data_IF_327746944417
#
_entry.id   IF_327746944417
#
_cell.length_a   1.000
_cell.length_b   1.000
_cell.length_c   1.000
_cell.angle_alpha   90.00
_cell.angle_beta   90.00
_cell.angle_gamma   90.00
#
_symmetry.space_group_name_H-M   'P 1'
#
loop_
_entity.id
_entity.type
_entity.pdbx_description
1 polymer ?
#
# COMPACT_ATOMS: atom_id res chain seq x y z
N UNK A 1 18.53 6.48 -6.81
CA UNK A 1 17.31 5.47 -5.62
C UNK A 1 16.26 6.20 -6.00
N UNK A 2 14.93 5.30 -5.83
CA UNK A 2 13.76 5.72 -6.11
C UNK A 2 13.15 5.83 -4.55
N UNK A 3 12.91 4.92 -3.61
CA UNK A 3 12.87 4.70 -2.29
C UNK A 3 12.72 5.99 -1.76
N UNK A 4 11.81 6.21 -0.79
CA UNK A 4 11.76 7.25 0.61
C UNK A 4 11.15 6.26 1.29
N UNK A 5 11.79 5.93 2.46
CA UNK A 5 11.18 5.84 3.83
C UNK A 5 9.98 7.04 4.44
N UNK A 6 9.15 6.58 4.61
CA UNK A 6 8.16 7.96 4.85
C UNK A 6 8.00 7.65 6.87
N UNK A 7 8.81 6.66 7.30
CA UNK A 7 8.44 6.18 8.86
C UNK A 7 7.02 6.64 9.91
N UNK A 8 6.14 6.50 9.00
CA UNK A 8 4.99 6.85 9.71
C UNK A 8 4.24 5.43 9.62
N UNK A 9 4.15 4.70 10.98
CA UNK A 9 3.54 3.63 11.35
C UNK A 9 2.30 3.29 10.44
N UNK A 10 1.99 2.30 10.47
CA UNK A 10 0.68 1.58 9.56
C UNK A 10 -0.20 0.57 10.44
N UNK A 11 -1.46 0.37 10.82
CA UNK A 11 -2.28 -0.51 11.23
C UNK A 11 -3.17 -0.67 10.16
N UNK A 12 -3.42 -1.90 9.83
CA UNK A 12 -4.79 -2.39 9.07
C UNK A 12 -5.97 -3.13 9.94
N UNK A 13 -6.73 -3.35 10.17
CA UNK A 13 -7.36 -4.08 10.54
C UNK A 13 -8.33 -4.89 9.82
N UNK A 14 -8.57 -6.28 9.41
CA UNK A 14 -9.03 -7.03 8.71
C UNK A 14 -9.53 -8.03 9.83
N UNK A 15 -10.82 -7.75 9.74
CA UNK A 15 -11.70 -8.31 11.12
C UNK A 15 -11.54 -9.18 12.24
N UNK A 16 -11.18 -10.54 11.90
CA UNK A 16 -10.12 -10.90 13.13
C UNK A 16 -8.80 -10.58 13.12
N UNK A 17 -8.07 -10.49 12.52
CA UNK A 17 -6.95 -10.05 12.21
C UNK A 17 -6.82 -8.77 11.78
N UNK A 18 -4.76 -7.98 12.38
CA UNK A 18 -4.17 -7.41 11.80
C UNK A 18 -2.97 -7.42 11.14
N UNK A 19 -2.64 -6.24 10.36
CA UNK A 19 -1.37 -6.05 9.89
C UNK A 19 -0.73 -4.77 10.23
N UNK A 20 0.46 -4.78 10.71
CA UNK A 20 0.82 -3.70 11.30
C UNK A 20 2.13 -3.04 10.51
N UNK A 21 2.90 -2.20 10.34
CA UNK A 21 3.50 -1.99 9.22
C UNK A 21 4.63 -0.67 9.08
N UNK A 22 5.21 0.33 8.40
CA UNK A 22 5.34 1.51 8.05
C UNK A 22 5.33 1.60 6.90
N UNK A 23 4.94 3.17 6.66
CA UNK A 23 4.95 3.83 4.76
C UNK A 23 6.28 4.17 4.32
N UNK A 24 6.09 3.59 3.30
CA UNK A 24 6.99 3.95 2.47
C UNK A 24 6.68 4.65 0.81
N UNK A 25 7.52 5.13 0.10
CA UNK A 25 7.55 6.19 -1.25
C UNK A 25 8.12 5.29 -1.77
N UNK A 26 8.31 4.78 -3.40
CA UNK A 26 8.92 4.40 -4.17
C UNK A 26 8.39 4.40 -5.47
N UNK A 27 8.40 4.21 -6.70
CA UNK A 27 8.07 3.62 -7.85
C UNK A 27 7.53 2.29 -8.08
N UNK A 28 6.41 2.18 -8.76
CA UNK A 28 5.46 0.78 -8.52
C UNK A 28 4.98 0.68 -9.71
N UNK A 29 5.23 -0.10 -10.62
CA UNK A 29 5.26 -0.55 -11.66
C UNK A 29 3.63 -1.31 -11.88
N UNK A 30 2.59 -0.93 -12.56
CA UNK A 30 1.39 -1.83 -12.62
C UNK A 30 1.04 -1.94 -14.08
N UNK A 31 0.90 -2.95 -14.57
CA UNK A 31 0.70 -3.35 -16.20
C UNK A 31 1.01 -2.32 -17.08
N UNK A 32 2.39 -2.59 -16.80
CA UNK A 32 3.22 -1.72 -17.52
C UNK A 32 3.72 0.11 -17.39
N UNK A 33 2.53 0.30 -16.73
CA UNK A 33 3.05 1.93 -16.17
C UNK A 33 3.76 2.36 -15.17
N UNK A 34 4.52 3.25 -14.93
CA UNK A 34 5.31 3.13 -13.62
C UNK A 34 4.67 4.45 -12.69
N UNK A 35 4.18 4.38 -12.07
CA UNK A 35 3.54 5.05 -10.95
C UNK A 35 4.89 5.95 -9.80
N UNK A 36 4.84 7.11 -9.64
CA UNK A 36 6.39 7.57 -9.63
C UNK A 36 5.48 8.28 -8.14
N UNK A 37 6.32 8.47 -7.16
CA UNK A 37 6.12 8.48 -5.78
C UNK A 37 4.59 7.94 -4.85
N UNK A 38 4.56 6.75 -5.09
CA UNK A 38 3.71 5.96 -4.99
C UNK A 38 3.87 5.74 -3.11
N UNK A 39 2.76 5.87 -2.89
CA UNK A 39 2.98 5.56 -1.21
C UNK A 39 2.10 4.10 -0.74
N UNK A 40 2.90 3.27 -0.39
CA UNK A 40 2.58 1.60 0.47
C UNK A 40 3.26 1.52 1.75
N UNK A 41 2.49 0.39 2.24
CA UNK A 41 2.37 0.00 3.17
C UNK A 41 3.31 -1.79 3.30
N UNK A 42 4.61 -1.47 3.97
CA UNK A 42 5.64 -2.59 4.66
C UNK A 42 5.07 -3.26 5.49
N UNK A 43 4.57 -4.22 5.34
CA UNK A 43 4.26 -5.36 6.37
C UNK A 43 5.25 -5.93 7.53
N UNK A 44 5.58 -5.47 8.99
CA UNK A 44 6.11 -6.20 9.55
C UNK A 44 5.70 -7.69 10.49
N UNK A 45 3.96 -7.47 10.59
CA UNK A 45 3.28 -8.29 11.00
C UNK A 45 2.02 -8.27 10.24
N UNK A 46 1.65 -9.88 10.14
CA UNK A 46 0.83 -10.02 9.78
C UNK A 46 -0.18 -10.97 10.38
N UNK A 47 -1.53 -11.06 9.77
CA UNK A 47 -2.64 -11.78 10.26
C UNK A 47 -2.44 -13.13 9.51
N UNK A 48 -2.44 -14.41 10.40
CA UNK A 48 -2.57 -15.77 10.07
C UNK A 48 -3.17 -16.40 8.90
N UNK A 49 -4.45 -16.12 8.64
CA UNK A 49 -4.76 -16.08 7.66
C UNK A 49 -3.98 -15.72 6.52
N UNK A 50 -3.34 -14.52 6.40
CA UNK A 50 -2.51 -14.05 4.82
C UNK A 50 -1.57 -14.96 4.44
N UNK A 51 -1.10 -16.01 5.68
CA UNK A 51 -0.09 -17.16 5.29
C UNK A 51 -0.57 -18.21 4.03
N UNK A 52 -1.96 -17.70 4.19
CA UNK A 52 -2.67 -18.98 3.42
C UNK A 52 -3.70 -18.73 2.24
N UNK A 53 -2.99 -17.06 2.05
CA UNK A 53 -3.20 -16.30 0.49
C UNK A 53 -2.24 -16.79 -0.58
N UNK A 54 -2.67 -17.15 -1.59
CA UNK A 54 -1.77 -17.25 -3.00
C UNK A 54 -0.97 -15.60 -3.11
N UNK A 55 -1.66 -14.65 -2.96
CA UNK A 55 -1.37 -13.21 -2.99
C UNK A 55 -0.33 -12.67 -2.07
N UNK A 56 1.11 -12.21 -2.15
CA UNK A 56 1.67 -11.81 -1.55
C UNK A 56 1.28 -9.99 -0.81
N UNK A 57 0.15 -9.55 -1.44
CA UNK A 57 0.25 -7.94 -0.55
C UNK A 57 -1.58 -8.21 -1.60
N UNK A 58 -2.07 -6.86 -1.05
CA UNK A 58 -3.42 -5.90 -1.50
C UNK A 58 -2.88 -4.56 -2.18
N UNK A 59 -3.18 -4.35 -3.20
CA UNK A 59 -3.68 -3.22 -4.19
C UNK A 59 -5.11 -2.78 -3.77
N UNK A 60 -4.81 -1.49 -3.18
CA UNK A 60 -5.98 -0.90 -3.11
C UNK A 60 -6.66 -0.28 -3.72
N UNK A 61 -7.71 -0.43 -4.49
CA UNK A 61 -8.56 0.24 -5.71
C UNK A 61 -9.72 1.34 -5.23
N UNK A 62 -9.53 1.38 -4.02
CA UNK A 62 -10.94 2.29 -3.27
C UNK A 62 -10.51 3.69 -3.97
N UNK A 63 -11.61 4.55 -3.10
CA UNK A 63 -10.89 6.17 -2.87
C UNK A 63 -10.52 6.47 -1.73
N UNK A 64 -9.79 7.64 -1.89
CA UNK A 64 -9.04 8.03 -0.98
C UNK A 64 -9.40 7.80 0.54
N UNK A 65 -10.80 8.88 0.38
CA UNK A 65 -11.55 8.85 1.85
C UNK A 65 -11.06 7.42 2.47
N UNK A 66 -11.45 6.38 2.01
CA UNK A 66 -11.14 4.85 2.54
C UNK A 66 -10.01 4.80 2.84
N UNK A 67 -8.99 4.96 2.83
CA UNK A 67 -7.17 4.91 2.93
C UNK A 67 -7.02 5.18 4.36
N UNK A 68 -6.73 3.86 5.20
CA UNK A 68 -6.30 3.57 6.46
C UNK A 68 -5.26 5.06 6.78
N UNK A 69 -4.40 5.42 5.80
CA UNK A 69 -3.04 6.40 6.32
C UNK A 69 -3.76 7.70 5.69
N UNK A 70 -4.55 8.04 5.01
CA UNK A 70 -5.03 9.29 4.20
C UNK A 70 -3.70 9.17 2.61
N UNK A 71 -3.26 8.61 2.46
CA UNK A 71 -2.66 8.08 1.10
C UNK A 71 -3.29 8.09 0.01
N UNK A 72 -2.79 8.82 -1.05
CA UNK A 72 -3.72 8.71 -2.29
C UNK A 72 -3.14 7.32 -3.01
N UNK A 73 -4.26 6.70 -2.85
CA UNK A 73 -4.67 5.28 -4.22
C UNK A 73 -3.64 5.40 -5.58
N UNK A 74 -2.85 3.97 -5.83
CA UNK A 74 -2.57 4.22 -6.74
C UNK A 74 -3.04 4.60 -8.47
N UNK A 75 -4.30 4.48 -8.31
CA UNK A 75 -5.35 4.29 -9.34
C UNK A 75 -5.40 6.40 -9.53
N UNK A 76 -5.75 6.85 -8.28
CA UNK A 76 -5.74 8.59 -8.18
C UNK A 76 -4.34 9.07 -8.51
N UNK A 77 -3.08 8.34 -8.25
CA UNK A 77 -1.66 9.12 -8.71
C UNK A 77 -1.11 8.24 -10.19
N UNK A 78 -2.18 7.30 -10.38
CA UNK A 78 -1.94 7.26 -12.32
C UNK A 78 -2.63 8.27 -12.88
N UNK A 79 -4.16 8.37 -12.78
CA UNK A 79 -4.91 9.18 -13.88
C UNK A 79 -4.29 10.94 -13.28
N UNK A 80 -3.39 11.11 -12.22
CA UNK A 80 -2.48 12.50 -12.14
C UNK A 80 -1.51 12.46 -12.66
N UNK A 81 -0.56 11.34 -13.25
CA UNK A 81 0.69 10.98 -13.86
C UNK A 81 0.52 10.75 -15.58
N UNK A 82 -0.08 10.70 -15.88
CA UNK A 82 -1.14 10.32 -17.24
C UNK A 82 -1.70 11.16 -17.76
#
# INVERSE_FOLDING_TARGET
TTYKHSGRSLTIQYGTGSMTGFLGYDTVTVGGLAVKNQIFGMSITEATFMQYMRADGILGLAYPRLSASGATPVFDNMMNQG
#
